data_IF_922652009560
#
_entry.id   IF_922652009560
#
_cell.length_a   1.000
_cell.length_b   1.000
_cell.length_c   1.000
_cell.angle_alpha   90.00
_cell.angle_beta   90.00
_cell.angle_gamma   90.00
#
_symmetry.space_group_name_H-M   'P 1'
#
loop_
_entity.id
_entity.type
_entity.pdbx_description
1 polymer ?
#
# COMPACT_ATOMS: atom_id res chain seq x y z
N UNK A 1 -25.37 -17.47 -7.16
CA UNK A 1 -24.56 -17.49 -6.52
C UNK A 1 -22.75 -17.81 -7.77
N UNK A 2 -22.95 -18.41 -8.82
CA UNK A 2 -21.67 -19.29 -9.36
C UNK A 2 -20.84 -17.96 -9.67
N UNK A 3 -21.06 -17.06 -9.60
CA UNK A 3 -20.48 -15.65 -10.24
C UNK A 3 -19.32 -14.69 -9.39
N UNK A 4 -19.62 -15.39 -8.31
CA UNK A 4 -18.94 -14.56 -7.13
C UNK A 4 -17.84 -16.19 -6.56
N UNK A 5 -18.19 -16.84 -6.60
CA UNK A 5 -16.94 -18.09 -6.42
C UNK A 5 -15.78 -17.91 -7.46
N UNK A 6 -16.25 -17.29 -8.84
CA UNK A 6 -15.22 -17.73 -9.84
C UNK A 6 -13.92 -16.38 -9.29
N UNK A 7 -14.31 -15.10 -8.73
CA UNK A 7 -13.69 -14.28 -8.78
C UNK A 7 -12.56 -14.10 -7.51
N UNK A 8 -13.09 -14.71 -6.72
CA UNK A 8 -12.52 -14.87 -5.13
C UNK A 8 -11.79 -16.51 -5.33
N UNK A 9 -12.04 -17.84 -6.22
CA UNK A 9 -11.06 -18.89 -6.57
C UNK A 9 -10.13 -18.69 -7.70
N UNK A 10 -10.44 -17.39 -8.77
CA UNK A 10 -9.48 -17.56 -9.19
C UNK A 10 -8.11 -16.67 -8.82
N UNK A 11 -8.25 -15.22 -7.88
CA UNK A 11 -7.44 -15.09 -6.70
C UNK A 11 -6.38 -15.64 -5.85
N UNK A 12 -7.43 -16.53 -5.47
CA UNK A 12 -6.69 -17.77 -4.31
C UNK A 12 -5.61 -18.31 -4.84
N UNK A 13 -6.09 -18.82 -6.24
CA UNK A 13 -5.43 -19.42 -7.53
C UNK A 13 -3.77 -18.90 -7.85
N UNK A 14 -4.34 -17.62 -8.18
CA UNK A 14 -3.26 -16.68 -8.58
C UNK A 14 -2.16 -16.42 -7.43
N UNK A 15 -2.57 -16.46 -6.24
CA UNK A 15 -1.65 -16.13 -5.26
C UNK A 15 -1.25 -17.50 -4.69
N UNK A 16 -1.88 -18.31 -4.89
CA UNK A 16 -0.92 -20.09 -4.72
C UNK A 16 0.18 -19.68 -5.74
N UNK A 17 0.05 -19.97 -7.17
CA UNK A 17 0.85 -20.12 -8.33
C UNK A 17 1.46 -19.00 -8.40
N UNK A 18 1.79 -17.77 -7.93
CA UNK A 18 2.96 -17.11 -7.55
C UNK A 18 3.91 -17.40 -6.18
N UNK A 19 3.21 -17.75 -5.10
CA UNK A 19 3.84 -18.40 -4.43
C UNK A 19 4.68 -19.60 -4.57
N UNK A 20 4.29 -20.76 -5.55
CA UNK A 20 4.94 -21.94 -5.40
C UNK A 20 6.12 -21.96 -6.54
N UNK A 21 6.17 -20.77 -7.50
CA UNK A 21 6.96 -20.07 -8.58
C UNK A 21 8.54 -19.78 -7.94
N UNK A 22 8.66 -19.24 -6.96
CA UNK A 22 9.69 -18.25 -5.82
C UNK A 22 10.55 -19.13 -5.20
N UNK A 23 10.26 -20.37 -5.16
CA UNK A 23 10.62 -20.95 -3.74
C UNK A 23 12.09 -22.03 -4.49
N UNK A 24 12.49 -21.54 -5.59
CA UNK A 24 13.34 -22.54 -6.42
C UNK A 24 14.74 -21.93 -6.32
N UNK A 25 15.18 -20.66 -5.67
CA UNK A 25 16.45 -19.92 -5.73
C UNK A 25 16.94 -20.18 -4.20
N UNK A 26 17.94 -20.93 -3.76
CA UNK A 26 19.16 -21.07 -2.79
C UNK A 26 20.34 -21.10 -2.57
N UNK A 27 21.70 -20.50 -2.52
CA UNK A 27 22.06 -21.16 -1.32
C UNK A 27 23.72 -19.73 -1.32
N UNK A 28 23.90 -19.27 -0.28
CA UNK A 28 24.86 -18.65 0.29
C UNK A 28 24.60 -17.66 1.76
N UNK A 29 25.48 -17.24 2.44
CA UNK A 29 25.67 -16.44 3.44
C UNK A 29 24.99 -15.02 3.24
N UNK A 30 25.69 -14.59 1.77
CA UNK A 30 25.39 -13.27 1.21
C UNK A 30 23.82 -13.21 0.72
N UNK A 31 23.12 -14.57 0.73
CA UNK A 31 21.53 -14.44 0.54
C UNK A 31 20.49 -13.76 2.00
N UNK A 32 21.42 -13.84 2.95
CA UNK A 32 20.70 -13.33 4.46
C UNK A 32 20.02 -11.91 4.05
N UNK A 33 20.72 -11.39 3.73
CA UNK A 33 20.39 -9.77 3.32
C UNK A 33 18.94 -9.90 2.30
N UNK A 34 19.43 -10.18 1.12
CA UNK A 34 18.41 -10.93 -0.46
C UNK A 34 17.29 -11.47 0.34
N UNK A 35 17.24 -12.27 1.71
CA UNK A 35 16.43 -13.25 2.14
C UNK A 35 15.39 -12.32 2.87
N UNK A 36 16.08 -11.32 3.66
CA UNK A 36 15.27 -10.38 4.49
C UNK A 36 14.33 -9.41 3.60
N UNK A 37 14.81 -9.02 2.14
CA UNK A 37 14.06 -8.53 1.07
C UNK A 37 12.31 -9.22 0.95
N UNK A 38 13.46 -10.65 0.57
CA UNK A 38 12.02 -11.72 0.67
C UNK A 38 10.56 -11.88 1.35
N UNK A 39 11.14 -11.38 2.71
CA UNK A 39 10.46 -12.14 3.82
C UNK A 39 8.73 -11.45 3.62
N UNK A 40 7.95 -12.27 4.77
CA UNK A 40 6.79 -11.19 4.98
C UNK A 40 7.12 -10.34 5.99
N UNK A 41 6.54 -9.19 5.89
CA UNK A 41 6.25 -8.04 7.50
C UNK A 41 5.22 -7.59 7.92
N UNK A 42 5.43 -7.05 8.88
CA UNK A 42 3.69 -6.70 9.40
C UNK A 42 4.45 -6.01 10.18
N UNK A 43 3.08 -5.95 11.55
CA UNK A 43 3.16 -4.52 12.66
C UNK A 43 4.82 -4.93 13.40
N UNK A 44 4.86 -3.72 13.77
CA UNK A 44 6.46 -3.85 14.57
C UNK A 44 6.27 -4.02 16.03
N UNK A 45 7.28 -5.02 16.60
CA UNK A 45 7.24 -5.72 17.82
C UNK A 45 6.84 -4.65 19.02
N UNK A 46 6.53 -4.88 20.50
CA UNK A 46 6.35 -3.89 21.48
C UNK A 46 7.33 -2.78 21.92
N UNK A 47 8.35 -3.87 21.08
CA UNK A 47 10.10 -2.86 21.32
C UNK A 47 10.18 -1.86 20.50
N UNK A 48 9.21 -1.63 19.15
CA UNK A 48 9.50 -1.08 17.64
C UNK A 48 10.49 -1.89 16.99
N UNK A 49 11.09 -2.95 16.79
CA UNK A 49 11.88 -3.32 16.28
C UNK A 49 10.97 -3.86 14.91
N UNK A 50 11.18 -4.06 13.66
CA UNK A 50 10.51 -4.58 12.35
C UNK A 50 10.68 -5.89 12.56
N UNK A 51 9.24 -6.38 12.23
CA UNK A 51 9.03 -7.80 12.22
C UNK A 51 9.11 -8.40 11.13
N UNK A 52 10.14 -9.65 10.84
CA UNK A 52 10.07 -10.52 9.35
C UNK A 52 9.54 -11.83 9.71
N UNK A 53 8.87 -12.40 8.69
CA UNK A 53 7.87 -13.57 8.79
C UNK A 53 8.53 -14.31 7.69
N UNK A 54 8.41 -15.72 8.04
CA UNK A 54 9.13 -16.65 6.65
C UNK A 54 7.36 -17.33 6.68
N UNK A 55 6.88 -17.60 5.18
CA UNK A 55 6.17 -18.19 4.34
C UNK A 55 4.88 -18.81 5.69
N UNK A 56 5.83 -19.90 6.49
CA UNK A 56 4.80 -20.62 7.31
C UNK A 56 4.29 -20.13 8.64
N UNK A 57 5.20 -18.97 9.20
CA UNK A 57 4.76 -18.19 10.03
C UNK A 57 3.68 -17.23 9.59
N UNK A 58 3.91 -16.29 8.19
CA UNK A 58 3.16 -15.98 7.69
C UNK A 58 1.46 -16.29 7.77
N UNK A 59 1.23 -17.32 7.20
CA UNK A 59 0.78 -18.24 7.20
C UNK A 59 -0.63 -18.53 8.30
N UNK A 60 0.29 -19.55 8.80
CA UNK A 60 0.08 -19.67 10.69
C UNK A 60 -0.11 -17.96 11.01
N UNK A 61 0.45 -17.06 11.05
CA UNK A 61 -0.24 -15.85 11.63
C UNK A 61 -2.02 -15.83 11.06
N UNK A 62 -2.17 -15.55 9.95
CA UNK A 62 -3.50 -15.52 9.33
C UNK A 62 -4.59 -16.42 9.87
N UNK A 63 -4.28 -17.98 9.53
CA UNK A 63 -5.17 -19.08 9.54
C UNK A 63 -5.44 -19.32 11.06
N UNK A 64 -4.47 -18.71 12.72
CA UNK A 64 -4.95 -18.78 13.99
C UNK A 64 -5.97 -17.73 13.89
N UNK A 65 -6.08 -16.42 13.35
CA UNK A 65 -6.88 -15.68 13.63
C UNK A 65 -8.24 -15.69 12.89
N UNK A 66 -8.91 -16.79 14.15
CA UNK A 66 -10.38 -16.93 13.96
C UNK A 66 -11.37 -16.84 14.47
N UNK A 67 -12.36 -16.14 14.82
CA UNK A 67 -13.53 -16.17 15.53
C UNK A 67 -14.28 -17.13 15.81
N UNK A 68 -14.97 -17.71 17.05
CA UNK A 68 -15.52 -18.43 17.39
C UNK A 68 -16.71 -18.46 16.64
N UNK A 69 -17.17 -17.61 16.11
CA UNK A 69 -18.30 -17.60 15.12
C UNK A 69 -18.07 -17.46 13.76
N UNK A 70 -16.84 -17.72 13.09
CA UNK A 70 -16.50 -17.90 11.83
C UNK A 70 -17.26 -19.06 10.69
N UNK A 71 -18.05 -18.72 9.93
CA UNK A 71 -18.57 -19.62 8.86
C UNK A 71 -17.78 -19.59 8.07
N UNK A 72 -17.67 -21.56 7.63
CA UNK A 72 -16.62 -22.01 6.77
C UNK A 72 -16.86 -21.10 5.32
N UNK A 73 -18.18 -20.89 4.73
CA UNK A 73 -18.43 -20.51 3.38
C UNK A 73 -17.88 -18.83 3.74
N UNK A 74 -17.31 -18.48 4.20
CA UNK A 74 -17.04 -17.07 4.39
C UNK A 74 -15.79 -16.95 4.45
N UNK A 75 -15.01 -15.30 3.57
CA UNK A 75 -13.85 -15.69 3.54
C UNK A 75 -12.90 -15.13 4.80
N UNK A 76 -11.92 -15.38 5.15
CA UNK A 76 -11.26 -15.98 6.17
C UNK A 76 -10.09 -14.33 6.28
N UNK A 77 -9.94 -13.95 5.38
CA UNK A 77 -8.66 -12.83 4.45
C UNK A 77 -9.34 -11.54 3.46
N UNK A 78 -8.87 -10.58 3.32
CA UNK A 78 -8.99 -9.90 2.46
C UNK A 78 -7.45 -9.68 1.85
N UNK A 79 -7.30 -9.19 0.13
CA UNK A 79 -5.71 -9.01 -0.28
C UNK A 79 -6.20 -7.80 -0.84
N UNK A 80 -4.96 -6.71 0.15
CA UNK A 80 -4.92 -4.95 -0.35
C UNK A 80 -3.91 -5.16 -1.73
N UNK A 81 -3.53 -4.29 -2.54
CA UNK A 81 -2.88 -4.60 -3.66
C UNK A 81 -2.36 -2.65 -3.39
N UNK A 82 -1.12 -2.63 -2.95
CA UNK A 82 -1.23 -1.35 -2.55
C UNK A 82 -0.21 -1.27 -4.15
N UNK A 83 0.15 -0.13 -4.88
CA UNK A 83 0.88 -0.23 -6.27
C UNK A 83 1.12 1.33 -6.54
N UNK A 84 2.05 2.11 -5.66
CA UNK A 84 2.56 3.53 -6.33
C UNK A 84 2.43 3.50 -7.34
N UNK A 85 2.61 4.83 -8.29
CA UNK A 85 1.88 5.21 -9.26
C UNK A 85 3.82 5.02 -10.09
N UNK A 86 4.15 4.99 -10.93
CA UNK A 86 5.15 5.73 -11.69
C UNK A 86 6.03 7.10 -11.39
N UNK A 87 5.06 8.21 -10.93
CA UNK A 87 5.89 9.33 -10.73
C UNK A 87 6.01 9.09 -8.53
N UNK A 88 5.06 8.71 -8.32
CA UNK A 88 5.32 8.18 -6.80
C UNK A 88 6.97 7.48 -6.74
N UNK A 89 7.00 6.08 -7.22
CA UNK A 89 8.26 5.32 -7.36
C UNK A 89 9.25 5.89 -7.78
N UNK A 90 9.10 7.14 -8.64
CA UNK A 90 10.14 8.11 -9.28
C UNK A 90 10.39 8.94 -8.14
N UNK A 91 9.57 9.89 -6.86
CA UNK A 91 10.01 9.96 -6.08
C UNK A 91 10.82 9.66 -4.81
N UNK A 92 10.14 8.44 -5.09
CA UNK A 92 10.85 7.41 -3.59
C UNK A 92 12.04 7.52 -4.28
N UNK A 93 12.72 7.32 -5.43
CA UNK A 93 13.87 6.78 -5.73
C UNK A 93 14.77 8.16 -5.42
N UNK A 94 14.01 9.18 -5.79
CA UNK A 94 15.22 10.60 -5.44
C UNK A 94 15.30 10.86 -4.20
N UNK A 95 14.40 10.54 -2.83
CA UNK A 95 14.59 10.73 -1.33
C UNK A 95 15.41 9.20 -1.11
N UNK A 96 15.98 8.18 -1.86
CA UNK A 96 16.47 7.21 -1.18
C UNK A 96 18.02 8.08 -1.74
N UNK A 97 18.21 8.19 -2.91
CA UNK A 97 18.82 8.80 -3.39
C UNK A 97 20.04 10.44 -2.48
N UNK A 98 18.82 10.97 -1.71
CA UNK A 98 19.08 11.79 -1.16
C UNK A 98 19.52 11.01 0.47
N UNK A 99 18.66 10.44 0.87
CA UNK A 99 19.38 9.48 2.43
C UNK A 99 20.74 8.77 1.90
N UNK A 100 20.97 8.10 0.90
CA UNK A 100 22.01 7.33 0.32
C UNK A 100 23.66 8.87 0.48
N UNK A 101 23.48 9.79 0.37
CA UNK A 101 24.32 10.66 0.15
C UNK A 101 24.96 11.58 1.67
N UNK A 102 23.39 11.72 2.34
CA UNK A 102 23.51 12.15 3.64
C UNK A 102 24.52 11.21 4.88
N UNK A 103 23.59 9.62 4.60
CA UNK A 103 24.78 8.47 4.86
C UNK A 103 26.42 8.61 4.67
N UNK A 104 26.57 9.47 3.78
CA UNK A 104 27.99 9.73 3.29
C UNK A 104 28.61 9.38 1.74
N UNK A 105 27.64 8.43 1.25
CA UNK A 105 27.77 8.52 -0.11
C UNK A 105 27.76 9.13 -1.17
N UNK A 106 28.83 10.09 -1.16
CA UNK A 106 29.19 11.43 -2.11
C UNK A 106 29.12 10.71 -3.51
N UNK A 107 29.06 11.64 -4.51
CA UNK A 107 29.49 10.98 -5.95
C UNK A 107 30.84 10.17 -6.44
N UNK A 108 31.55 11.08 -5.92
CA UNK A 108 33.07 10.28 -5.96
C UNK A 108 33.11 8.46 -5.34
N UNK A 109 32.69 8.11 -4.38
CA UNK A 109 32.64 7.47 -3.93
C UNK A 109 31.55 6.20 -4.73
N UNK A 110 30.49 6.63 -4.84
CA UNK A 110 29.23 6.26 -5.90
C UNK A 110 30.15 5.80 -6.94
N UNK A 111 30.78 6.43 -7.96
CA UNK A 111 31.70 6.15 -9.36
C UNK A 111 32.87 5.83 -8.73
N UNK A 112 33.93 5.54 -7.70
CA UNK A 112 34.63 4.49 -7.26
C UNK A 112 34.15 3.02 -7.44
N UNK A 113 32.71 2.72 -6.82
CA UNK A 113 31.95 1.13 -5.96
C UNK A 113 31.80 0.95 -7.97
N UNK A 114 31.10 1.65 -8.42
CA UNK A 114 30.51 1.51 -9.83
C UNK A 114 31.40 1.09 -10.87
N UNK A 115 32.83 1.40 -10.55
CA UNK A 115 34.02 0.60 -11.08
C UNK A 115 34.31 -0.77 -11.47
N UNK A 116 33.49 -1.24 -10.70
CA UNK A 116 34.03 -2.25 -9.77
C UNK A 116 32.60 -3.21 -10.09
N UNK A 117 32.35 -4.69 -10.49
CA UNK A 117 31.27 -5.38 -10.25
C UNK A 117 30.44 -5.13 -8.99
N UNK A 118 31.20 -5.86 -8.12
CA UNK A 118 30.89 -6.15 -6.69
C UNK A 118 30.88 -5.02 -5.81
N UNK A 119 31.07 -3.53 -6.23
CA UNK A 119 30.07 -2.42 -5.64
C UNK A 119 29.50 -1.94 -6.24
N UNK A 120 29.41 -2.06 -7.55
CA UNK A 120 28.41 -1.65 -7.86
C UNK A 120 26.81 -2.41 -7.33
N UNK A 121 27.10 -3.89 -7.10
CA UNK A 121 25.99 -4.69 -6.82
C UNK A 121 25.70 -4.30 -5.36
N UNK A 122 26.94 -4.10 -4.40
CA UNK A 122 26.01 -3.19 -3.18
C UNK A 122 25.64 -2.07 -2.99
N UNK A 123 25.76 -1.15 -4.13
CA UNK A 123 24.91 0.12 -3.95
C UNK A 123 23.61 -0.21 -4.36
N UNK A 124 23.29 -1.27 -5.25
CA UNK A 124 22.24 -1.32 -5.51
C UNK A 124 21.32 -2.28 -4.46
N UNK A 125 22.49 -3.27 -3.80
CA UNK A 125 21.28 -3.60 -2.65
C UNK A 125 20.89 -2.48 -1.80
N UNK A 126 21.90 -1.81 -1.40
CA UNK A 126 21.65 -0.39 0.07
C UNK A 126 20.65 0.63 -0.74
N UNK A 127 20.85 0.61 -2.03
CA UNK A 127 19.35 1.27 -2.73
C UNK A 127 18.01 0.48 -2.80
N UNK A 128 18.15 -0.73 -2.65
CA UNK A 128 16.81 -1.49 -2.68
C UNK A 128 16.39 -1.75 -1.16
N UNK A 129 17.44 -1.79 -0.20
CA UNK A 129 16.85 -2.17 1.23
C UNK A 129 16.17 -0.45 1.52
N UNK A 130 16.62 0.58 0.98
CA UNK A 130 16.25 2.02 1.54
C UNK A 130 14.38 1.79 0.93
N UNK A 131 14.67 1.23 -0.57
CA UNK A 131 13.23 1.37 -0.90
C UNK A 131 12.65 0.86 -0.47
N UNK A 132 12.70 -0.44 -0.39
CA UNK A 132 11.87 -1.32 0.73
C UNK A 132 11.58 -1.28 1.82
N UNK A 133 12.42 -0.14 2.62
CA UNK A 133 12.15 0.16 4.16
C UNK A 133 11.28 1.55 3.87
N UNK A 134 11.28 2.86 2.85
CA UNK A 134 10.43 3.65 2.56
C UNK A 134 8.95 2.51 2.42
N UNK A 135 8.82 1.84 1.86
CA UNK A 135 7.61 0.64 1.01
C UNK A 135 7.24 -0.07 2.33
N UNK A 136 7.52 -0.41 3.03
CA UNK A 136 7.01 -1.15 4.35
C UNK A 136 6.10 0.03 5.28
N UNK A 137 7.63 1.36 5.54
CA UNK A 137 6.59 2.23 5.89
C UNK A 137 5.32 2.75 5.63
N UNK A 138 5.49 2.84 4.23
CA UNK A 138 4.07 3.71 3.76
C UNK A 138 3.20 2.73 3.95
N UNK A 139 3.40 1.53 3.58
CA UNK A 139 2.34 0.07 4.18
C UNK A 139 1.91 0.22 5.49
N UNK A 140 2.39 0.71 6.41
CA UNK A 140 1.94 1.01 8.12
C UNK A 140 0.53 1.78 8.26
N UNK A 141 1.13 2.88 7.26
CA UNK A 141 0.40 4.07 7.16
C UNK A 141 -0.84 3.98 6.50
N UNK A 142 -1.03 2.64 5.48
CA UNK A 142 -2.21 2.35 4.31
C UNK A 142 -2.31 1.33 5.74
N UNK A 143 -2.32 0.87 6.42
CA UNK A 143 -2.96 0.01 7.19
C UNK A 143 -3.04 0.53 8.51
N UNK A 144 -3.11 1.74 9.00
CA UNK A 144 -3.32 2.54 9.83
C UNK A 144 -4.74 3.62 9.21
N UNK A 145 -4.68 3.89 8.06
CA UNK A 145 -6.21 4.33 7.26
C UNK A 145 -6.90 3.32 7.54
N UNK A 146 -6.37 2.15 7.09
CA UNK A 146 -7.57 0.79 6.96
C UNK A 146 -8.53 1.05 8.32
N UNK A 147 -7.41 0.53 9.03
CA UNK A 147 -7.75 0.38 10.54
C UNK A 147 -9.26 1.79 11.12
N UNK A 148 -8.68 2.73 10.80
CA UNK A 148 -9.38 4.28 11.07
C UNK A 148 -10.81 3.94 10.29
N UNK A 149 -10.57 3.73 9.23
CA UNK A 149 -11.86 3.69 8.12
C UNK A 149 -13.02 2.88 8.76
N UNK A 150 -12.71 1.56 9.45
CA UNK A 150 -14.00 0.74 10.11
C UNK A 150 -14.31 2.15 11.20
N UNK A 151 -14.39 2.85 11.34
CA UNK A 151 -14.76 3.19 12.90
C UNK A 151 -15.67 2.91 13.50
N UNK A 152 -14.59 1.45 13.93
CA UNK A 152 -15.05 0.50 14.84
C UNK A 152 -14.22 0.90 16.50
N UNK A 153 -14.82 0.56 17.88
CA UNK A 153 -13.71 0.17 18.58
C UNK A 153 -13.60 -1.02 19.23
N UNK A 154 -12.61 -1.36 19.58
CA UNK A 154 -12.02 -2.66 20.28
C UNK A 154 -11.88 -2.63 21.64
N UNK A 155 -11.23 -3.22 22.46
CA UNK A 155 -11.35 -3.82 23.83
C UNK A 155 -10.11 -3.12 24.43
N UNK A 156 -10.13 -2.28 25.62
CA UNK A 156 -8.83 -1.65 25.71
C UNK A 156 -7.55 -2.19 26.47
N UNK A 157 -8.07 -3.72 27.40
CA UNK A 157 -7.85 -4.99 27.95
C UNK A 157 -7.79 -6.46 27.25
N UNK A 158 -8.04 -6.75 26.42
CA UNK A 158 -8.49 -7.83 25.57
C UNK A 158 -7.61 -9.26 26.38
N UNK A 159 -6.82 -9.26 27.08
CA UNK A 159 -6.23 -9.92 27.98
C UNK A 159 -7.23 -10.29 29.54
N UNK A 160 -7.92 -9.37 29.64
CA UNK A 160 -8.35 -9.34 30.91
C UNK A 160 -9.98 -9.66 30.44
N UNK A 161 -10.97 -9.58 29.67
CA UNK A 161 -11.64 -10.06 28.88
C UNK A 161 -12.79 -11.43 30.03
N UNK A 162 -13.78 -11.49 30.46
CA UNK A 162 -14.81 -11.96 31.26
C UNK A 162 -15.07 -13.50 30.49
N UNK A 163 -15.11 -14.65 31.10
CA UNK A 163 -15.29 -16.03 30.49
C UNK A 163 -16.96 -15.70 30.63
N UNK A 164 -17.30 -16.88 30.11
CA UNK A 164 -18.41 -17.69 29.76
C UNK A 164 -19.81 -16.93 30.91
N UNK A 165 -19.67 -17.48 31.91
CA UNK A 165 -19.94 -18.02 33.05
C UNK A 165 -20.16 -16.31 33.71
N UNK A 166 -19.13 -15.68 33.72
CA UNK A 166 -19.05 -14.42 34.53
C UNK A 166 -19.21 -12.99 33.52
N UNK A 167 -19.57 -13.26 32.11
CA UNK A 167 -20.41 -12.63 31.54
C UNK A 167 -22.05 -12.42 31.58
N UNK A 168 -22.26 -14.07 31.84
CA UNK A 168 -23.64 -13.97 32.13
C UNK A 168 -23.85 -13.15 33.68
N UNK A 169 -23.41 -13.35 34.46
CA UNK A 169 -23.54 -12.92 36.33
C UNK A 169 -23.32 -11.26 35.80
N UNK A 170 -22.57 -10.99 34.81
CA UNK A 170 -22.28 -9.15 34.81
C UNK A 170 -23.88 -8.61 33.78
N UNK A 171 -24.16 -9.76 32.84
CA UNK A 171 -25.21 -9.12 32.24
C UNK A 171 -26.71 -9.53 32.84
N UNK A 172 -27.45 -10.44 33.31
CA UNK A 172 -28.03 -10.16 34.77
C UNK A 172 -27.97 -9.37 35.80
N UNK A 173 -26.56 -9.16 36.41
CA UNK A 173 -26.71 -8.04 36.79
C UNK A 173 -27.30 -6.26 36.27
N UNK A 174 -26.41 -5.95 35.51
CA UNK A 174 -27.16 -5.01 34.37
C UNK A 174 -28.77 -5.22 34.23
N UNK A 175 -28.87 -6.05 33.87
CA UNK A 175 -30.43 -6.17 33.55
C UNK A 175 -31.09 -5.83 34.40
N UNK A 176 -31.37 -6.15 35.77
CA UNK A 176 -31.48 -6.22 37.47
C UNK A 176 -31.82 -4.70 37.59
N UNK A 177 -30.07 -3.80 37.80
CA UNK A 177 -29.75 -2.65 37.92
C UNK A 177 -31.03 -1.78 36.88
N UNK A 178 -31.37 -2.13 35.48
CA UNK A 178 -31.60 -0.94 34.91
C UNK A 178 -33.47 -1.48 34.80
N UNK A 179 -34.09 -2.52 35.14
CA UNK A 179 -35.47 -2.70 36.12
C UNK A 179 -35.58 -1.94 36.94
N UNK A 180 -34.90 -1.54 38.36
CA UNK A 180 -34.54 -1.41 39.47
C UNK A 180 -34.59 -0.01 38.70
N UNK A 181 -33.82 0.85 37.82
CA UNK A 181 -34.05 2.20 37.53
C UNK A 181 -35.40 2.74 37.12
N UNK A 182 -36.11 1.48 36.14
CA UNK A 182 -37.73 2.01 35.37
C UNK A 182 -37.00 2.63 34.29
N UNK A 183 -36.42 2.21 34.04
CA UNK A 183 -35.63 2.74 32.16
C UNK A 183 -36.56 1.68 31.01
N UNK A 184 -37.35 1.89 30.61
CA UNK A 184 -37.58 1.35 29.41
C UNK A 184 -36.88 0.96 27.82
N UNK A 185 -36.89 -0.27 27.64
CA UNK A 185 -35.98 -0.94 26.43
C UNK A 185 -35.83 0.24 25.49
N UNK A 186 -37.12 0.56 25.08
CA UNK A 186 -37.06 1.68 23.77
C UNK A 186 -36.14 3.05 24.26
N UNK A 187 -36.09 3.52 25.27
CA UNK A 187 -34.95 4.49 25.35
C UNK A 187 -33.65 4.68 25.09
N UNK A 188 -33.56 5.55 24.69
CA UNK A 188 -32.09 5.98 23.33
C UNK A 188 -31.20 5.46 24.88
N UNK A 189 -31.57 5.93 26.00
CA UNK A 189 -30.42 5.89 26.89
C UNK A 189 -29.88 4.49 27.82
N UNK A 190 -31.16 3.88 27.01
CA UNK A 190 -30.93 2.56 27.77
C UNK A 190 -29.87 1.47 27.51
N UNK A 191 -28.83 1.66 26.46
CA UNK A 191 -27.67 1.16 26.21
C UNK A 191 -26.56 1.61 26.45
N UNK A 192 -26.56 3.12 26.99
CA UNK A 192 -25.41 3.74 27.45
C UNK A 192 -25.18 2.73 29.00
N UNK A 193 -27.07 3.58 30.41
CA UNK A 193 -26.73 2.58 30.80
C UNK A 193 -26.76 0.59 31.57
N UNK A 194 -27.02 0.55 30.51
CA UNK A 194 -26.59 -1.06 30.32
C UNK A 194 -25.13 -1.10 29.99
N UNK A 195 -24.44 -0.64 29.25
CA UNK A 195 -22.63 -0.76 29.22
C UNK A 195 -22.10 0.04 30.46
N UNK A 196 -22.64 0.96 31.17
CA UNK A 196 -21.97 1.98 32.00
C UNK A 196 -21.78 0.35 33.40
N UNK A 197 -23.48 0.00 33.43
CA UNK A 197 -23.83 -1.00 34.54
C UNK A 197 -22.80 -2.75 34.22
N UNK A 198 -23.08 -2.75 33.04
CA UNK A 198 -21.72 -3.99 32.67
C UNK A 198 -20.26 -3.85 32.92
N UNK A 199 -19.69 -2.64 32.89
CA UNK A 199 -18.38 -2.35 33.11
C UNK A 199 -18.29 -2.10 34.70
N UNK A 200 -19.00 -1.86 35.45
CA UNK A 200 -18.65 -1.59 36.67
C UNK A 200 -19.04 -2.91 37.13
N UNK A 201 -19.87 -4.05 36.78
CA UNK A 201 -19.50 -5.02 37.26
C UNK A 201 -18.28 -5.67 36.93
N UNK A 202 -18.10 -5.87 35.40
CA UNK A 202 -16.58 -6.61 35.13
C UNK A 202 -15.81 -5.67 36.28
N UNK A 203 -15.75 -4.67 36.68
CA UNK A 203 -14.66 -4.09 37.32
C UNK A 203 -14.42 -4.29 38.69
N UNK A 204 -15.43 -4.54 39.06
CA UNK A 204 -15.79 -5.33 40.65
C UNK A 204 -15.13 -7.01 40.64
N UNK A 205 -15.65 -7.74 39.37
CA UNK A 205 -14.79 -8.64 39.03
C UNK A 205 -13.37 -8.53 38.79
N UNK A 206 -12.74 -7.42 39.12
CA UNK A 206 -11.46 -7.88 38.14
C UNK A 206 -11.20 -8.11 36.70
N UNK A 207 -12.40 -7.58 36.01
CA UNK A 207 -11.93 -7.47 34.85
C UNK A 207 -12.22 -6.50 33.87
N UNK A 208 -11.64 -6.15 32.55
CA UNK A 208 -12.08 -4.82 31.63
C UNK A 208 -13.22 -4.95 30.86
N UNK A 209 -13.69 -4.21 30.33
CA UNK A 209 -15.17 -4.16 29.17
C UNK A 209 -15.16 -2.93 28.78
N UNK A 210 -13.57 -1.51 29.38
CA UNK A 210 -13.70 -1.08 28.41
C UNK A 210 -13.75 -0.71 26.91
N UNK A 211 -13.70 0.11 26.13
CA UNK A 211 -13.82 0.03 24.98
C UNK A 211 -12.99 1.59 24.36
N UNK A 212 -11.63 1.13 23.17
CA UNK A 212 -11.47 2.21 22.65
C UNK A 212 -11.36 2.36 21.34
N UNK A 213 -10.85 3.26 20.24
CA UNK A 213 -10.91 3.39 18.93
C UNK A 213 -10.14 2.22 18.43
N UNK A 214 -10.21 1.40 17.32
CA UNK A 214 -9.30 0.51 16.90
C UNK A 214 -8.03 1.13 16.13
N UNK A 215 -7.03 0.49 16.14
CA UNK A 215 -5.55 0.99 15.25
C UNK A 215 -5.26 -0.27 14.52
N UNK A 216 -3.60 0.43 13.51
CA UNK A 216 -3.58 -0.76 13.11
C UNK A 216 -2.72 -1.84 14.08
N UNK A 217 -2.78 -1.74 15.50
CA UNK A 217 -2.30 -2.99 15.73
C UNK A 217 -3.21 -3.84 16.44
N UNK A 218 -4.30 -3.52 16.37
CA UNK A 218 -5.45 -4.29 16.45
C UNK A 218 -5.76 -5.14 15.24
N UNK A 219 -4.87 -5.04 14.34
CA UNK A 219 -5.09 -5.31 12.62
C UNK A 219 -4.01 -6.80 12.78
N UNK A 220 -4.73 -8.30 12.15
CA UNK A 220 -3.42 -9.14 12.02
C UNK A 220 -3.41 -8.94 10.19
N UNK A 221 -2.41 -8.47 10.02
CA UNK A 221 -1.88 -8.46 8.50
C UNK A 221 -0.83 -8.66 8.42
N UNK A 222 -0.23 -9.43 7.31
CA UNK A 222 1.43 -9.44 6.60
C UNK A 222 1.10 -8.73 5.23
N UNK A 223 2.26 -8.47 4.84
CA UNK A 223 2.64 -8.05 3.98
C UNK A 223 4.19 -8.76 3.08
N UNK A 224 4.34 -8.63 1.47
CA UNK A 224 5.20 -8.80 0.99
C UNK A 224 5.27 -7.97 -0.19
N UNK A 225 6.58 -6.68 -1.05
CA UNK A 225 6.97 -6.53 -1.46
C UNK A 225 7.53 -6.97 -2.88
N UNK A 226 7.01 -6.87 -3.90
CA UNK A 226 7.46 -7.07 -5.27
C UNK A 226 8.00 -6.16 -6.22
N UNK A 227 8.84 -6.50 -6.60
CA UNK A 227 9.91 -5.82 -7.55
C UNK A 227 9.72 -5.81 -9.06
N UNK A 228 9.10 -6.74 -9.52
CA UNK A 228 8.71 -7.48 -10.81
C UNK A 228 7.18 -7.91 -11.03
N UNK A 229 6.81 -7.32 -12.35
CA UNK A 229 5.73 -7.75 -12.79
C UNK A 229 5.92 -8.35 -14.20
N UNK A 230 5.07 -9.56 -14.77
CA UNK A 230 5.19 -10.37 -15.44
C UNK A 230 3.94 -10.18 -16.29
N UNK A 231 3.33 -9.71 -17.88
CA UNK A 231 2.15 -10.28 -18.13
C UNK A 231 1.54 -11.20 -17.94
N UNK A 232 0.30 -11.31 -17.69
CA UNK A 232 -0.23 -12.79 -17.66
C UNK A 232 -1.06 -12.86 -18.70
N UNK A 233 -1.69 -14.40 -19.29
CA UNK A 233 -1.92 -14.91 -20.23
C UNK A 233 -3.80 -14.27 -20.60
N UNK A 234 -4.02 -13.87 -19.65
CA UNK A 234 -4.91 -13.45 -19.51
C UNK A 234 -5.17 -11.32 -19.66
N UNK A 235 -3.92 -11.07 -19.56
CA UNK A 235 -3.96 -9.63 -19.72
C UNK A 235 -4.66 -9.09 -21.37
N UNK A 236 -4.88 -8.00 -21.41
CA UNK A 236 -5.83 -7.56 -22.10
C UNK A 236 -4.80 -7.24 -24.14
N UNK A 237 -3.60 -7.05 -23.87
CA UNK A 237 -2.74 -6.72 -24.63
C UNK A 237 -2.16 -7.92 -25.23
N UNK A 238 -1.87 -8.94 -24.33
CA UNK A 238 -1.12 -10.23 -24.55
C UNK A 238 -2.44 -10.90 -25.40
N UNK A 239 -3.81 -11.11 -24.59
CA UNK A 239 -4.47 -11.56 -25.69
C UNK A 239 -5.03 -10.94 -26.95
N UNK A 240 -4.85 -9.65 -27.16
CA UNK A 240 -4.94 -8.69 -28.19
C UNK A 240 -3.78 -9.46 -29.46
N UNK A 241 -2.30 -9.35 -29.13
CA UNK A 241 -1.30 -9.56 -29.47
C UNK A 241 -1.81 -11.33 -29.76
N UNK A 242 -1.65 -12.50 -29.22
CA UNK A 242 -1.66 -13.61 -29.34
C UNK A 242 -2.90 -13.67 -30.76
N UNK A 243 -4.01 -12.94 -30.79
CA UNK A 243 -5.10 -12.89 -31.90
C UNK A 243 -4.45 -12.50 -33.43
N UNK A 244 -3.53 -11.38 -32.71
CA UNK A 244 -3.20 -11.00 -34.42
C UNK A 244 -1.70 -11.79 -34.84
N UNK A 245 -0.78 -12.75 -33.80
CA UNK A 245 0.33 -13.65 -33.94
C UNK A 245 -0.96 -14.43 -34.88
N UNK A 246 -2.00 -15.24 -34.20
CA UNK A 246 -2.72 -16.18 -35.10
C UNK A 246 -2.94 -15.95 -36.25
N UNK A 247 -3.68 -14.71 -36.72
CA UNK A 247 -3.90 -14.14 -38.32
C UNK A 247 -2.80 -13.97 -38.78
N UNK A 248 -1.29 -13.67 -38.34
CA UNK A 248 -0.21 -13.76 -39.48
C UNK A 248 0.13 -14.89 -39.44
N UNK A 249 0.32 -16.02 -38.59
CA UNK A 249 0.28 -17.28 -38.51
C UNK A 249 -0.49 -17.88 -39.86
N UNK A 250 -1.66 -17.69 -40.12
CA UNK A 250 -2.46 -18.08 -41.18
C UNK A 250 -2.60 -17.50 -42.37
N UNK A 251 -2.10 -16.34 -42.11
CA UNK A 251 -1.33 -15.60 -43.46
C UNK A 251 -0.33 -16.09 -44.18
N UNK A 252 0.47 -16.28 -43.24
CA UNK A 252 1.69 -17.08 -43.44
C UNK A 252 1.68 -18.20 -44.32
N UNK A 253 0.44 -19.62 -43.77
CA UNK A 253 0.20 -20.87 -44.54
C UNK A 253 -0.85 -20.21 -45.66
N UNK A 254 -1.23 -19.35 -45.81
CA UNK A 254 -2.37 -19.56 -46.72
C UNK A 254 -1.32 -19.87 -48.49
N UNK A 255 -1.94 -20.87 -49.00
CA UNK A 255 -1.35 -21.03 -50.31
C UNK A 255 -1.67 -20.44 -51.82
N UNK A 256 -3.10 -19.36 -51.30
CA UNK A 256 -3.48 -18.85 -52.02
C UNK A 256 -3.39 -17.33 -52.20
N UNK A 257 -2.22 -16.77 -51.46
CA UNK A 257 -1.89 -15.62 -51.29
C UNK A 257 -0.41 -15.73 -52.63
N UNK A 258 -0.66 -14.64 -53.16
CA UNK A 258 0.72 -14.00 -53.57
C UNK A 258 1.53 -13.78 -52.49
N UNK A 259 3.04 -14.12 -52.43
CA UNK A 259 4.29 -13.14 -51.35
C UNK A 259 4.04 -12.11 -51.31
N UNK A 260 3.96 -10.98 -51.94
CA UNK A 260 4.07 -9.76 -51.82
C UNK A 260 2.45 -9.41 -51.21
N UNK A 261 1.20 -9.73 -51.28
CA UNK A 261 0.63 -9.61 -51.19
C UNK A 261 0.12 -10.24 -49.56
N UNK A 262 0.91 -11.31 -49.18
CA UNK A 262 1.06 -11.86 -47.53
C UNK A 262 2.53 -10.67 -47.12
N UNK A 263 3.35 -10.39 -47.24
CA UNK A 263 3.67 -9.74 -46.80
C UNK A 263 3.76 -8.34 -46.07
N UNK A 264 2.88 -7.20 -47.02
CA UNK A 264 1.91 -6.51 -46.54
C UNK A 264 1.14 -6.34 -45.83
N UNK A 265 -0.46 -7.50 -46.16
CA UNK A 265 -0.95 -7.81 -44.77
C UNK A 265 -0.09 -8.09 -43.54
N UNK A 266 1.51 -8.91 -43.45
CA UNK A 266 1.78 -9.16 -42.12
C UNK A 266 2.57 -7.61 -41.65
N UNK A 267 3.05 -6.98 -42.34
CA UNK A 267 3.55 -6.21 -42.06
C UNK A 267 2.36 -4.82 -41.10
N UNK A 268 1.05 -5.05 -42.13
CA UNK A 268 0.01 -4.08 -41.38
C UNK A 268 -0.30 -4.73 -40.04
N UNK A 269 -0.65 -5.81 -39.75
CA UNK A 269 -0.67 -6.82 -38.29
C UNK A 269 0.43 -6.38 -37.60
N UNK A 270 1.72 -6.51 -38.10
CA UNK A 270 2.79 -6.74 -36.91
C UNK A 270 2.80 -4.90 -36.50
N UNK A 271 2.65 -3.70 -36.89
CA UNK A 271 2.30 -2.74 -35.82
C UNK A 271 1.00 -2.52 -35.33
N UNK A 272 0.20 -3.85 -36.08
CA UNK A 272 -1.35 -3.30 -34.81
C UNK A 272 -0.37 -4.01 -33.52
N UNK A 273 0.59 -4.88 -33.49
CA UNK A 273 0.66 -5.47 -31.94
C UNK A 273 1.14 -4.25 -30.97
N UNK A 274 0.84 -4.06 -29.74
CA UNK A 274 0.64 -4.33 -28.72
C UNK A 274 2.31 -4.46 -28.28
N UNK A 275 3.13 -2.83 -28.05
CA UNK A 275 4.51 -3.10 -27.18
C UNK A 275 4.15 -2.44 -26.16
N UNK A 276 5.18 -2.76 -25.38
CA UNK A 276 5.57 -2.52 -23.91
C UNK A 276 5.71 -1.20 -23.85
N UNK A 277 5.82 0.15 -23.55
CA UNK A 277 6.14 1.52 -23.16
C UNK A 277 7.36 2.18 -22.75
N UNK A 278 7.37 1.03 -21.93
CA UNK A 278 9.35 1.28 -21.31
C UNK A 278 10.18 0.24 -21.89
N UNK A 279 10.00 -0.73 -22.76
CA UNK A 279 10.77 -1.94 -22.98
C UNK A 279 10.61 -1.34 -24.84
N UNK A 280 9.73 -0.74 -25.21
CA UNK A 280 9.47 -1.15 -26.52
C UNK A 280 9.31 -2.33 -27.92
N UNK A 281 9.15 -3.42 -26.32
CA UNK A 281 9.01 -5.06 -27.27
C UNK A 281 7.50 -5.22 -27.42
N UNK A 282 7.44 -6.44 -28.31
CA UNK A 282 6.05 -6.24 -28.04
C UNK A 282 5.90 -7.39 -27.04
N UNK A 283 4.47 -6.78 -26.48
CA UNK A 283 3.67 -8.15 -25.24
C UNK A 283 3.59 -9.10 -25.42
N UNK A 284 4.45 -10.55 -24.75
CA UNK A 284 4.12 -11.76 -25.07
C UNK A 284 3.95 -12.45 -23.39
N UNK A 285 3.02 -13.33 -23.43
CA UNK A 285 2.76 -14.06 -21.84
C UNK A 285 3.90 -14.56 -21.03
N UNK A 286 4.25 -13.89 -19.74
CA UNK A 286 5.71 -14.14 -19.38
C UNK A 286 6.49 -13.29 -19.27
N UNK A 287 6.14 -12.16 -19.75
CA UNK A 287 7.31 -11.13 -19.99
C UNK A 287 7.29 -10.39 -18.99
N UNK A 288 8.83 -10.22 -18.26
CA UNK A 288 8.22 -9.04 -17.28
C UNK A 288 8.20 -7.41 -18.02
N UNK A 289 7.50 -6.72 -16.97
CA UNK A 289 6.70 -5.54 -17.51
C UNK A 289 7.86 -4.31 -17.66
N UNK A 290 8.48 -3.83 -18.54
CA UNK A 290 9.23 -2.61 -18.12
C UNK A 290 8.99 -1.28 -17.30
N UNK A 291 10.18 -0.52 -16.44
CA UNK A 291 10.40 0.06 -15.65
C UNK A 291 10.22 -0.48 -14.43
N UNK A 292 9.91 0.62 -13.34
CA UNK A 292 9.71 -0.02 -11.49
C UNK A 292 8.33 -0.52 -11.57
N UNK A 293 8.30 -1.73 -11.02
CA UNK A 293 6.98 -2.35 -10.84
C UNK A 293 7.09 -2.78 -9.79
N UNK A 294 7.83 -2.15 -8.36
CA UNK A 294 7.58 -2.59 -7.03
C UNK A 294 5.76 -1.81 -6.99
N UNK A 295 5.48 -3.21 -6.17
CA UNK A 295 4.25 -2.70 -5.63
C UNK A 295 3.87 -4.46 -4.37
N UNK A 296 2.98 -4.37 -3.37
CA UNK A 296 2.62 -4.48 -2.57
C UNK A 296 1.69 -5.15 -2.18
N UNK A 297 1.48 -6.47 -1.82
CA UNK A 297 0.62 -7.37 -1.59
C UNK A 297 0.68 -7.66 0.28
N UNK A 298 -0.57 -6.68 0.89
CA UNK A 298 -0.95 -6.97 2.08
C UNK A 298 -2.00 -8.31 1.88
N UNK A 299 -2.31 -9.33 2.69
CA UNK A 299 -3.13 -10.30 3.34
C UNK A 299 -3.52 -9.38 5.08
N UNK A 300 -4.63 -9.32 4.89
CA UNK A 300 -5.11 -8.85 5.91
C UNK A 300 -6.82 -9.82 6.48
N UNK A 301 -6.26 -10.09 7.68
CA UNK A 301 -7.52 -11.37 8.57
C UNK A 301 -8.58 -10.44 8.31
N UNK A 302 -9.63 -11.27 8.56
CA UNK A 302 -11.34 -10.88 8.50
C UNK A 302 -11.47 -10.23 10.02
N UNK A 303 -10.67 -10.42 11.00
CA UNK A 303 -10.56 -10.62 12.66
C UNK A 303 -9.75 -9.73 13.11
N UNK A 304 -10.43 -8.84 14.20
CA UNK A 304 -9.23 -8.08 15.09
C UNK A 304 -7.94 -9.43 15.90
N UNK A 305 -6.87 -8.56 16.30
CA UNK A 305 -6.08 -9.50 16.87
C UNK A 305 -6.80 -9.47 18.45
N UNK A 306 -7.63 -9.61 18.84
CA UNK A 306 -8.10 -9.97 20.47
C UNK A 306 -8.16 -11.80 20.84
N UNK A 307 -6.96 -11.30 21.45
CA UNK A 307 -6.27 -13.30 21.86
C UNK A 307 -7.36 -14.03 22.23
N UNK A 308 -8.72 -13.80 22.56
CA UNK A 308 -10.33 -14.13 23.07
C UNK A 308 -11.08 -14.40 21.97
N UNK A 309 -10.92 -15.86 21.39
CA UNK A 309 -12.12 -15.76 19.80
C UNK A 309 -13.17 -15.48 20.14
N UNK A 310 -13.96 -15.79 21.19
CA UNK A 310 -15.31 -15.17 21.51
C UNK A 310 -15.55 -13.79 21.20
N UNK A 311 -14.53 -12.58 21.65
CA UNK A 311 -14.94 -10.93 21.14
C UNK A 311 -13.84 -10.67 20.13
N UNK A 312 -13.37 -11.61 19.33
CA UNK A 312 -12.97 -11.51 17.78
C UNK A 312 -14.29 -10.62 17.34
N UNK A 313 -14.10 -9.58 16.12
CA UNK A 313 -14.76 -8.72 15.80
C UNK A 313 -14.45 -8.97 14.42
N UNK A 314 -15.05 -9.26 13.53
CA UNK A 314 -15.00 -9.44 11.97
C UNK A 314 -14.94 -8.04 11.17
N UNK A 315 -14.03 -7.82 10.91
CA UNK A 315 -13.52 -6.57 9.82
C UNK A 315 -13.42 -6.61 8.48
N UNK A 316 -14.35 -6.12 7.44
CA UNK A 316 -15.06 -6.68 6.27
C UNK A 316 -14.64 -5.30 5.53
N UNK A 317 -13.74 -4.98 4.67
CA UNK A 317 -13.56 -3.78 3.71
C UNK A 317 -14.79 -3.83 2.79
N UNK A 318 -15.55 -5.16 2.16
CA UNK A 318 -16.60 -5.37 1.57
C UNK A 318 -17.87 -4.82 2.47
N UNK A 319 -18.01 -4.85 3.57
CA UNK A 319 -19.29 -4.58 4.02
C UNK A 319 -19.78 -2.65 4.03
N UNK A 320 -20.94 -2.71 3.25
CA UNK A 320 -21.04 -1.28 2.56
C UNK A 320 -21.21 -0.86 4.32
N UNK A 321 -21.32 0.76 4.16
CA UNK A 321 -21.37 1.64 5.03
C UNK A 321 -23.13 1.51 5.52
N UNK A 322 -23.86 0.95 7.13
CA UNK A 322 -24.57 1.00 7.46
C UNK A 322 -24.50 2.02 8.20
N UNK A 323 -25.89 2.90 8.00
CA UNK A 323 -26.39 3.86 9.17
C UNK A 323 -27.07 3.47 9.69
N UNK A 324 -26.17 2.44 10.99
CA UNK A 324 -27.60 1.57 11.80
C UNK A 324 -27.59 2.36 13.17
N UNK A 325 -28.37 2.84 13.38
CA UNK A 325 -29.07 3.09 14.58
C UNK A 325 -29.27 2.15 15.86
N UNK A 326 -28.08 1.82 16.22
CA UNK A 326 -27.58 1.11 17.09
C UNK A 326 -28.23 2.15 18.47
N UNK A 327 -29.22 1.28 18.98
CA UNK A 327 -29.72 2.32 20.37
C UNK A 327 -29.14 3.40 20.79
N UNK A 328 -29.27 4.68 20.03
CA UNK A 328 -29.84 5.94 20.20
C UNK A 328 -27.65 6.69 20.02
N UNK A 329 -26.84 5.49 19.45
CA UNK A 329 -25.64 5.80 18.73
C UNK A 329 -25.77 6.12 17.24
N UNK A 330 -25.73 7.16 16.28
CA UNK A 330 -25.49 7.18 15.18
C UNK A 330 -23.86 7.00 14.86
N UNK A 331 -23.78 5.89 14.89
CA UNK A 331 -22.48 4.84 14.56
C UNK A 331 -22.52 4.57 12.99
N UNK A 332 -21.62 5.26 12.18
CA UNK A 332 -21.50 4.64 11.10
C UNK A 332 -20.66 3.86 11.01
N UNK A 333 -21.56 2.19 10.84
CA UNK A 333 -20.93 1.19 10.42
C UNK A 333 -20.06 1.18 9.89
N UNK A 334 -19.04 0.64 8.73
CA UNK A 334 -18.65 0.04 7.87
C UNK A 334 -17.13 0.67 7.23
N UNK A 335 -17.13 0.35 5.78
CA UNK A 335 -15.45 0.45 5.37
C UNK A 335 -15.82 1.53 4.14
N UNK A 336 -15.78 2.85 4.00
CA UNK A 336 -15.62 3.94 2.82
C UNK A 336 -14.45 3.55 2.08
N UNK A 337 -14.56 2.72 0.96
CA UNK A 337 -13.29 2.96 -0.53
C UNK A 337 -13.04 4.08 -0.34
N UNK A 338 -14.01 4.88 -1.08
CA UNK A 338 -13.62 5.58 -1.61
C UNK A 338 -12.74 6.82 -0.27
N UNK A 339 -13.68 7.37 0.86
CA UNK A 339 -12.65 8.15 1.17
C UNK A 339 -11.07 7.26 2.02
N UNK A 340 -11.05 5.74 2.13
CA UNK A 340 -9.85 5.46 2.34
C UNK A 340 -8.96 5.76 0.70
N UNK A 341 -9.21 5.73 -0.22
CA UNK A 341 -8.34 6.31 -1.03
C UNK A 341 -7.75 7.49 -1.15
N UNK A 342 -8.75 8.44 -0.58
CA UNK A 342 -8.43 9.56 -0.78
C UNK A 342 -7.61 10.08 1.01
N UNK A 343 -7.82 9.06 1.85
CA UNK A 343 -6.47 9.24 3.12
C UNK A 343 -5.19 8.44 2.44
N UNK A 344 -5.35 7.54 2.15
CA UNK A 344 -4.01 6.69 1.29
C UNK A 344 -3.15 7.50 0.65
N UNK A 345 -3.71 8.39 -0.53
CA UNK A 345 -3.19 9.26 -1.56
C UNK A 345 -2.22 10.56 -0.29
N UNK A 346 -3.38 11.01 0.28
CA UNK A 346 -2.93 11.98 1.65
C UNK A 346 -1.93 11.76 2.46
N UNK A 347 -2.03 10.37 3.17
CA UNK A 347 -0.84 10.00 3.62
C UNK A 347 0.33 9.59 3.28
N UNK A 348 0.46 9.46 1.93
CA UNK A 348 1.50 9.70 1.21
C UNK A 348 1.68 10.58 0.45
N UNK A 349 1.16 11.60 0.17
CA UNK A 349 1.39 13.19 -0.16
C UNK A 349 2.59 13.98 1.14
N UNK A 350 1.86 13.54 2.30
CA UNK A 350 2.34 14.19 3.60
C UNK A 350 3.74 13.44 4.07
N UNK A 351 3.94 12.21 3.85
CA UNK A 351 4.62 11.10 4.18
C UNK A 351 5.96 11.70 3.75
N UNK A 352 5.88 11.52 2.21
CA UNK A 352 7.15 11.88 1.14
C UNK A 352 7.24 13.25 0.45
N UNK A 353 6.09 14.30 1.13
CA UNK A 353 6.17 15.61 0.65
C UNK A 353 6.16 15.91 -1.20
N UNK A 354 5.21 14.41 -1.48
CA UNK A 354 4.81 14.99 -2.70
C UNK A 354 3.88 15.20 -3.52
N UNK A 355 4.37 16.22 -4.33
CA UNK A 355 3.52 17.52 -5.06
C UNK A 355 2.26 16.50 -6.14
N UNK A 356 0.88 15.75 -5.45
CA UNK A 356 0.45 15.50 -6.46
C UNK A 356 -0.24 15.99 -7.50
N UNK A 357 -0.01 15.36 -8.57
CA UNK A 357 -0.77 16.42 -9.78
C UNK A 357 -1.45 15.35 -10.38
N UNK A 358 -2.15 14.41 -10.37
CA UNK A 358 -3.78 13.61 -10.76
C UNK A 358 -3.54 13.02 -9.04
N UNK A 359 -5.10 13.01 -9.19
CA UNK A 359 -5.45 12.84 -7.71
C UNK A 359 -7.16 11.98 -8.04
N UNK A 360 -7.02 10.87 -6.92
CA UNK A 360 -8.06 9.67 -7.16
C UNK A 360 -9.73 10.66 -7.13
N UNK A 361 -9.72 11.79 -6.41
CA UNK A 361 -11.05 12.35 -6.60
C UNK A 361 -10.79 13.21 -8.08
N UNK A 362 -9.95 13.87 -8.69
CA UNK A 362 -9.76 14.55 -9.86
C UNK A 362 -10.17 13.13 -11.34
N UNK A 363 -9.57 12.00 -11.11
CA UNK A 363 -10.05 11.06 -11.92
C UNK A 363 -11.33 10.47 -11.52
N UNK A 364 -12.31 10.77 -10.63
CA UNK A 364 -13.39 9.95 -10.12
C UNK A 364 -14.45 11.59 -10.62
N UNK A 365 -14.33 12.51 -10.57
CA UNK A 365 -14.73 13.44 -10.86
C UNK A 365 -14.69 13.10 -12.47
N UNK A 366 -13.48 13.22 -13.61
CA UNK A 366 -13.80 13.44 -14.88
C UNK A 366 -14.24 11.54 -15.12
N UNK A 367 -14.51 10.71 -14.90
CA UNK A 367 -14.72 9.37 -14.81
C UNK A 367 -16.79 9.13 -14.84
N UNK A 368 -17.20 10.03 -13.86
CA UNK A 368 -18.38 10.73 -13.64
C UNK A 368 -19.15 11.57 -14.69
N UNK A 369 -17.95 12.29 -14.80
CA UNK A 369 -18.60 13.58 -16.09
C UNK A 369 -18.60 13.05 -17.58
N UNK A 370 -17.92 11.65 -17.60
CA UNK A 370 -17.95 11.02 -18.90
C UNK A 370 -19.04 10.48 -19.35
N UNK A 371 -19.60 9.66 -18.19
CA UNK A 371 -20.83 8.61 -17.58
C UNK A 371 -22.03 9.55 -17.65
N UNK A 372 -22.16 11.17 -17.54
CA UNK A 372 -23.55 11.95 -17.51
C UNK A 372 -23.52 12.54 -18.84
N UNK A 373 -22.20 12.55 -19.83
CA UNK A 373 -22.57 13.27 -21.19
C UNK A 373 -22.94 12.00 -22.11
N UNK A 374 -22.53 10.55 -22.08
CA UNK A 374 -23.18 9.41 -22.54
C UNK A 374 -24.66 9.49 -22.26
N UNK A 375 -25.37 10.56 -21.61
CA UNK A 375 -26.93 10.40 -21.64
C UNK A 375 -27.73 11.81 -22.24
N UNK A 376 -26.76 12.75 -22.60
CA UNK A 376 -27.55 14.00 -23.15
C UNK A 376 -26.86 13.75 -24.63
N UNK A 377 -28.44 13.60 -25.60
CA UNK A 377 -28.55 13.74 -26.97
C UNK A 377 -27.41 15.15 -27.61
N UNK A 378 -26.93 14.76 -28.48
CA UNK A 378 -25.69 15.51 -28.96
C UNK A 378 -26.32 16.82 -29.75
N UNK A 379 -25.55 18.28 -29.22
CA UNK A 379 -26.02 19.69 -29.72
C UNK A 379 -24.69 20.10 -30.25
N UNK A 380 -24.68 20.40 -31.38
CA UNK A 380 -23.16 20.60 -31.93
C UNK A 380 -22.42 21.63 -31.31
N UNK A 381 -21.35 21.51 -31.47
CA UNK A 381 -19.73 22.66 -31.14
C UNK A 381 -19.69 23.63 -31.48
N UNK A 382 -20.37 24.57 -31.67
CA UNK A 382 -20.71 25.89 -32.60
C UNK A 382 -20.83 26.99 -31.20
N UNK A 383 -21.55 27.04 -30.28
CA UNK A 383 -22.05 28.38 -29.35
C UNK A 383 -21.24 28.20 -28.15
N UNK A 384 -20.45 26.99 -27.92
CA UNK A 384 -19.67 26.83 -26.63
C UNK A 384 -18.44 27.98 -26.09
N UNK A 385 -17.55 28.19 -27.68
CA UNK A 385 -16.49 29.11 -27.28
C UNK A 385 -16.35 30.44 -27.28
N UNK A 386 -17.41 31.24 -27.29
CA UNK A 386 -17.85 32.89 -26.74
C UNK A 386 -18.06 33.34 -25.47
N UNK A 387 -18.68 32.25 -24.86
CA UNK A 387 -18.76 32.61 -23.15
C UNK A 387 -18.11 32.34 -21.95
N UNK A 388 -17.58 31.39 -22.25
CA UNK A 388 -16.34 30.84 -21.21
C UNK A 388 -15.15 31.83 -21.02
N UNK A 389 -14.83 32.49 -22.25
CA UNK A 389 -13.38 33.29 -21.83
C UNK A 389 -14.00 34.94 -20.84
N UNK A 390 -14.82 35.25 -20.89
CA UNK A 390 -15.28 36.61 -20.01
C UNK A 390 -15.60 35.92 -18.75
N UNK A 391 -16.32 34.59 -18.36
CA UNK A 391 -16.31 34.69 -16.95
C UNK A 391 -15.44 34.07 -16.03
N UNK A 392 -14.31 33.22 -17.00
CA UNK A 392 -12.91 32.50 -16.32
C UNK A 392 -12.01 33.78 -15.85
N UNK A 393 -12.53 35.14 -16.74
CA UNK A 393 -11.52 36.02 -16.26
C UNK A 393 -11.60 37.06 -15.11
N UNK A 394 -12.96 36.94 -14.87
CA UNK A 394 -13.36 37.66 -14.08
C UNK A 394 -13.35 37.02 -12.39
N UNK A 395 -13.25 35.75 -12.36
CA UNK A 395 -13.47 34.38 -11.71
C UNK A 395 -12.06 34.33 -10.41
N UNK A 396 -10.86 34.74 -11.81
CA UNK A 396 -9.68 34.25 -11.39
C UNK A 396 -8.81 35.46 -11.00
N UNK A 397 -9.24 36.82 -11.46
CA UNK A 397 -8.68 38.16 -10.70
C UNK A 397 -8.31 38.20 -8.88
N UNK A 398 -9.84 38.50 -8.71
CA UNK A 398 -9.61 38.49 -7.29
C UNK A 398 -9.10 37.68 -6.16
N UNK A 399 -9.33 36.45 -6.90
CA UNK A 399 -8.47 34.76 -6.26
C UNK A 399 -6.69 35.24 -6.59
N UNK A 400 -6.87 35.78 -7.13
CA UNK A 400 -4.96 35.94 -8.04
C UNK A 400 -4.42 36.76 -6.73
N UNK A 401 -5.13 38.43 -6.47
CA UNK A 401 -4.98 39.22 -5.49
C UNK A 401 -4.79 38.65 -3.92
N UNK A 402 -5.73 38.04 -3.74
CA UNK A 402 -5.42 37.16 -2.35
C UNK A 402 -4.71 36.58 -1.92
N UNK A 403 -4.03 35.41 -3.02
CA UNK A 403 -3.26 34.80 -3.04
C UNK A 403 -1.35 35.47 -2.96
N UNK A 404 -1.73 36.91 -3.69
CA UNK A 404 -0.56 37.07 -3.84
C UNK A 404 -0.32 38.30 -2.70
N UNK A 405 -1.51 38.87 -2.09
CA UNK A 405 -1.46 39.54 -0.16
C UNK A 405 -1.06 38.27 0.97
N UNK A 406 -1.50 37.37 0.83
CA UNK A 406 -1.25 36.16 1.73
C UNK A 406 0.16 35.37 1.38
N UNK A 407 0.31 35.44 0.67
CA UNK A 407 1.44 34.73 0.02
C UNK A 407 3.03 35.76 -0.13
N UNK A 408 3.71 36.74 0.74
CA UNK A 408 4.86 37.19 0.80
C UNK A 408 6.01 36.64 0.34
N UNK A 409 5.65 36.80 -1.36
CA UNK A 409 6.78 36.02 -1.63
C UNK A 409 8.53 37.04 -1.57
N UNK A 410 8.52 37.64 -1.18
CA UNK A 410 9.74 38.05 -0.73
C UNK A 410 10.55 37.94 0.75
N UNK A 411 9.95 37.13 1.63
CA UNK A 411 10.58 36.35 2.72
C UNK A 411 11.17 35.21 2.64
N UNK A 412 10.52 34.47 1.27
CA UNK A 412 11.12 32.86 0.90
C UNK A 412 12.15 32.48 0.72
N UNK A 413 12.88 33.65 0.14
CA UNK A 413 14.39 33.41 -0.20
C UNK A 413 14.95 33.81 0.91
N UNK A 414 15.27 33.42 2.13
CA UNK A 414 15.79 34.15 3.19
C UNK A 414 16.21 32.91 4.08
N UNK A 415 15.00 31.51 3.93
CA UNK A 415 15.38 30.50 4.77
C UNK A 415 16.20 29.39 4.05
N UNK A 416 17.31 29.60 3.66
CA UNK A 416 17.87 28.29 3.69
C UNK A 416 17.57 27.10 4.58
N UNK A 417 17.01 26.10 3.86
CA UNK A 417 16.31 25.45 5.08
C UNK A 417 16.99 23.63 5.19
N UNK A 418 18.51 24.23 3.89
CA UNK A 418 19.02 22.74 4.24
C UNK A 418 19.77 22.45 5.25
N UNK A 419 19.77 23.02 6.89
CA UNK A 419 20.72 22.70 7.55
C UNK A 419 19.88 22.04 9.04
N UNK A 420 18.37 22.03 8.54
CA UNK A 420 17.51 21.92 10.08
C UNK A 420 16.84 20.33 9.74
N UNK A 421 16.80 19.68 8.34
CA UNK A 421 15.90 18.99 8.06
C UNK A 421 16.08 17.23 8.83
N UNK A 422 17.90 17.18 9.04
CA UNK A 422 18.51 16.09 9.28
C UNK A 422 18.38 16.48 10.95
N UNK A 423 17.31 17.21 12.17
CA UNK A 423 17.62 17.09 13.40
C UNK A 423 15.42 16.96 14.14
N UNK A 424 15.23 16.93 13.10
CA UNK A 424 13.35 17.07 13.32
C UNK A 424 13.11 15.68 12.78
N UNK A 425 13.89 15.12 11.79
CA UNK A 425 13.11 13.58 11.90
C UNK A 425 13.79 12.53 12.80
N UNK A 426 12.48 12.57 14.13
CA UNK A 426 12.79 12.01 15.09
C UNK A 426 12.51 10.47 14.85
N UNK A 427 13.26 9.94 14.43
CA UNK A 427 13.68 8.75 13.79
C UNK A 427 14.79 7.86 14.88
N UNK A 428 14.58 6.96 15.63
CA UNK A 428 16.02 5.95 16.12
C UNK A 428 15.79 5.07 15.70
N UNK A 429 16.64 4.70 14.46
CA UNK A 429 16.81 3.40 13.46
C UNK A 429 18.37 3.05 14.46
N UNK A 430 18.14 1.99 14.74
CA UNK A 430 20.02 1.20 15.40
C UNK A 430 19.59 0.56 14.06
N UNK A 431 20.91 0.51 12.38
CA UNK A 431 21.32 0.28 11.73
C UNK A 431 22.96 0.02 12.27
N UNK A 432 23.41 -1.22 12.68
CA UNK A 432 24.70 -1.93 13.08
C UNK A 432 24.95 -2.29 11.56
N UNK A 433 25.20 -1.17 10.41
CA UNK A 433 25.61 -1.61 9.42
C UNK A 433 27.01 -2.91 9.51
N UNK A 434 27.09 -3.98 9.22
CA UNK A 434 28.46 -5.03 9.87
C UNK A 434 29.52 -4.18 8.90
N UNK A 435 30.03 -3.35 9.59
CA UNK A 435 31.73 -2.84 10.14
C UNK A 435 32.81 -3.43 9.50
N UNK A 436 32.77 -4.35 8.44
CA UNK A 436 33.71 -4.85 7.80
C UNK A 436 34.02 -6.04 6.42
N UNK A 437 33.65 -5.14 5.13
CA UNK A 437 34.48 -5.04 4.24
C UNK A 437 33.96 -3.89 3.11
N UNK A 438 33.07 -2.94 3.63
CA UNK A 438 32.65 -1.94 2.95
C UNK A 438 33.92 -0.61 3.47
N UNK A 439 34.21 -0.79 5.44
CA UNK A 439 35.30 0.39 5.68
C UNK A 439 36.73 -0.31 5.05
N UNK A 440 36.83 -1.67 4.78
CA UNK A 440 38.23 -2.03 4.62
C UNK A 440 38.44 -1.66 2.85
N UNK A 441 37.25 -1.79 1.79
CA UNK A 441 37.29 -0.98 0.88
C UNK A 441 37.66 0.59 0.71
N UNK A 442 36.98 0.77 1.47
CA UNK A 442 36.99 2.49 1.50
C UNK A 442 38.36 3.17 2.38
N UNK A 443 38.84 2.42 3.39
CA UNK A 443 39.96 2.09 3.65
C UNK A 443 41.08 2.02 2.79
N UNK A 444 40.97 1.06 2.19
CA UNK A 444 41.88 0.87 0.82
C UNK A 444 41.82 1.82 -0.33
N UNK A 445 40.58 2.20 -0.51
CA UNK A 445 40.98 3.07 -1.20
C UNK A 445 41.32 4.51 -0.50
N UNK A 446 40.87 5.06 0.66
CA UNK A 446 41.69 5.99 1.14
C UNK A 446 43.27 6.14 1.34
N UNK A 447 43.96 4.75 1.72
CA UNK A 447 45.30 4.38 1.63
C UNK A 447 45.60 4.23 -0.14
N UNK A 448 44.96 4.39 -0.80
CA UNK A 448 45.00 4.54 -2.46
C UNK A 448 45.19 5.91 -2.82
N UNK A 449 44.42 6.38 -2.27
CA UNK A 449 44.41 7.79 -2.58
C UNK A 449 45.65 8.69 -2.10
N UNK A 450 45.67 8.76 -0.63
CA UNK A 450 46.72 9.05 0.36
C UNK A 450 47.89 8.30 -0.21
N UNK A 451 48.41 7.39 -0.82
CA UNK A 451 49.72 7.16 -1.24
C UNK A 451 49.80 7.69 -3.09
N UNK A 452 49.05 7.96 -3.59
CA UNK A 452 48.55 9.21 -5.05
C UNK A 452 49.10 10.14 -4.38
N UNK A 453 48.36 10.66 -3.68
CA UNK A 453 48.71 12.05 -3.00
C UNK A 453 50.15 11.99 -2.65
N UNK A 454 50.80 10.88 -1.48
CA UNK A 454 51.94 11.41 -1.36
C UNK A 454 53.09 10.63 -2.42
N UNK A 455 53.18 10.24 -3.68
CA UNK A 455 53.92 9.81 -4.82
C UNK A 455 54.00 11.40 -5.74
N UNK A 456 52.60 11.97 -5.19
CA UNK A 456 53.02 13.59 -6.20
C UNK A 456 53.68 14.55 -5.24
N UNK A 457 54.21 14.32 -4.16
CA UNK A 457 54.87 15.71 -3.61
C UNK A 457 56.23 14.55 -3.07
N UNK A 458 57.15 14.54 -3.54
CA UNK A 458 58.10 13.80 -3.15
C UNK A 458 59.12 13.59 -4.81
N UNK A 459 59.82 14.11 -4.67
CA UNK A 459 61.35 14.39 -5.89
C UNK A 459 60.74 14.08 -7.24
#
# INVERSE_FOLDING_TARGET
MEYLDKENSSREKSFDNYFSSYLEEKENDFDKELLQENLFFTNDDPEGNPTFLEQNEATNLIDDNLSSRAKENESKFFMLNISPSKAELDHIEELVKMEMYDQGFHQRDLQILSQTEEGQRQIDIVKNNLFHQNLREYTKEVMADYADNFNRTVYNNPNNLPNQKEEKIINDFAKQKISESGIANADAKYSEFYQNYREQKAMEMGKDLTVRPMTERDLVWIAKIEEKRTYKGNDRWVIENKKINKSIEKIKNDINLSESKKERKIIDLQEQLNKDRATGLVVKEGMEKGGKQYHIHAVVSRYDNCPNRRFKKSISPLASQRHSKIAGKEAIVGFDRNEFYIKVERSFDEKFRFERTRSYEKFNQIKNGHKKNNNINVIPSNVLQQSSNKLINKAIQPLKQELNEKLGFNELKKLDINTTISKELGFRIPMSIPKTPLQVATKIVNIFLGKARDHGIGF
#
